data_IF_700173293292
#
_entry.id   IF_700173293292
#
_cell.length_a   1.000
_cell.length_b   1.000
_cell.length_c   1.000
_cell.angle_alpha   90.00
_cell.angle_beta   90.00
_cell.angle_gamma   90.00
#
_symmetry.space_group_name_H-M   'P 1'
#
loop_
_entity.id
_entity.type
_entity.pdbx_description
1 polymer ?
#
# COMPACT_ATOMS: atom_id res chain seq x y z
N UNK A 1 -48.41 -67.70 -2.88
CA UNK A 1 -47.39 -67.99 -1.85
C UNK A 1 -46.25 -67.37 -2.53
N UNK A 2 -45.40 -66.09 -1.69
CA UNK A 2 -44.30 -65.64 -2.21
C UNK A 2 -43.81 -64.71 -3.25
N UNK A 3 -43.62 -63.27 -3.46
CA UNK A 3 -42.82 -62.54 -2.77
C UNK A 3 -43.08 -61.20 -2.75
N UNK A 4 -42.87 -60.18 -1.60
CA UNK A 4 -42.57 -58.92 -1.54
C UNK A 4 -40.79 -58.87 -1.90
N UNK A 5 -40.98 -57.73 -3.04
CA UNK A 5 -40.57 -56.21 -2.15
C UNK A 5 -40.58 -55.25 -3.01
N UNK A 6 -41.67 -54.75 -2.34
CA UNK A 6 -41.26 -52.81 -2.65
C UNK A 6 -40.10 -51.68 -2.43
N UNK A 7 -39.55 -51.89 -3.28
CA UNK A 7 -38.11 -51.02 -3.27
C UNK A 7 -38.66 -49.34 -2.21
N UNK A 8 -37.67 -49.35 -0.95
CA UNK A 8 -36.91 -48.57 -0.59
C UNK A 8 -37.10 -47.09 -1.60
N UNK A 9 -38.32 -46.48 -1.10
CA UNK A 9 -38.25 -44.82 -0.90
C UNK A 9 -37.21 -43.90 -0.47
N UNK A 10 -35.98 -43.84 -0.91
CA UNK A 10 -34.81 -42.76 -0.57
C UNK A 10 -35.23 -41.66 -0.46
N UNK A 11 -35.32 -41.01 1.06
CA UNK A 11 -35.54 -40.05 0.86
C UNK A 11 -34.65 -38.89 0.03
N UNK A 12 -35.05 -38.01 -0.88
CA UNK A 12 -34.45 -36.74 -0.65
C UNK A 12 -34.47 -35.43 -0.28
N UNK A 13 -33.55 -35.70 1.21
CA UNK A 13 -33.80 -34.40 2.00
C UNK A 13 -32.22 -33.95 1.09
N UNK A 14 -32.92 -32.48 0.70
CA UNK A 14 -32.05 -30.70 0.70
C UNK A 14 -30.83 -30.90 0.86
N UNK A 15 -29.78 -30.58 0.09
CA UNK A 15 -28.46 -30.26 -0.08
C UNK A 15 -28.19 -29.32 0.55
N UNK A 16 -27.68 -28.84 1.06
CA UNK A 16 -26.18 -27.74 1.44
C UNK A 16 -26.96 -26.67 2.35
N UNK A 17 -26.78 -26.69 3.44
CA UNK A 17 -26.70 -25.69 3.88
C UNK A 17 -24.99 -25.72 4.41
N UNK A 18 -24.25 -25.06 3.63
CA UNK A 18 -22.61 -24.55 4.42
C UNK A 18 -22.63 -23.18 3.62
N UNK A 19 -22.85 -22.18 4.12
CA UNK A 19 -22.12 -20.67 4.17
C UNK A 19 -21.83 -20.50 5.71
N UNK A 20 -20.56 -20.65 5.57
CA UNK A 20 -19.31 -21.15 6.40
C UNK A 20 -19.42 -18.89 7.35
N UNK A 21 -19.74 -19.23 9.20
CA UNK A 21 -19.29 -18.67 9.53
C UNK A 21 -18.26 -17.62 9.15
N UNK A 22 -18.30 -16.29 8.81
CA UNK A 22 -17.17 -15.87 8.45
C UNK A 22 -17.58 -13.96 8.86
N UNK A 23 -18.64 -13.83 9.79
CA UNK A 23 -18.49 -12.75 10.77
C UNK A 23 -17.52 -13.15 11.88
N UNK A 24 -16.17 -13.04 11.22
CA UNK A 24 -14.86 -12.66 11.86
C UNK A 24 -15.14 -11.31 12.58
N UNK A 25 -15.54 -10.75 13.49
CA UNK A 25 -15.10 -9.23 13.73
C UNK A 25 -13.80 -8.72 13.10
N UNK A 26 -13.72 -7.99 12.37
CA UNK A 26 -12.63 -7.28 11.85
C UNK A 26 -12.33 -6.58 13.09
N UNK A 27 -11.26 -7.26 13.40
CA UNK A 27 -9.84 -6.87 14.22
C UNK A 27 -9.77 -5.47 13.45
N UNK A 28 -9.78 -4.35 14.33
CA UNK A 28 -9.77 -3.06 13.58
C UNK A 28 -8.43 -3.08 13.23
N UNK A 29 -8.32 -3.03 11.78
CA UNK A 29 -6.81 -2.59 11.24
C UNK A 29 -5.73 -1.89 12.26
N UNK A 30 -4.85 -2.08 12.77
CA UNK A 30 -3.89 -1.32 13.47
C UNK A 30 -3.67 -0.37 12.21
N UNK A 31 -3.88 0.99 12.72
CA UNK A 31 -4.03 2.32 11.93
C UNK A 31 -2.28 2.13 11.73
N UNK A 32 -2.12 2.23 10.16
CA UNK A 32 -1.00 2.07 9.69
C UNK A 32 -0.92 3.01 8.67
N UNK A 33 0.35 3.96 9.19
CA UNK A 33 0.87 5.03 7.93
C UNK A 33 1.77 4.59 7.18
N UNK A 34 1.56 4.76 5.81
CA UNK A 34 2.62 4.50 4.89
C UNK A 34 3.48 5.80 4.08
N UNK A 35 4.78 6.21 4.19
CA UNK A 35 5.14 6.62 3.44
C UNK A 35 6.00 6.57 2.38
N UNK A 36 5.90 6.46 1.05
CA UNK A 36 6.75 6.15 0.26
C UNK A 36 7.45 7.35 -0.49
N UNK A 37 9.20 7.12 -0.76
CA UNK A 37 9.89 8.13 -1.09
C UNK A 37 10.62 6.93 -2.10
N UNK A 38 9.68 7.27 -3.81
CA UNK A 38 10.38 7.24 -4.89
C UNK A 38 11.29 7.84 -6.12
N UNK A 39 11.69 7.08 -6.73
CA UNK A 39 12.46 7.75 -7.71
C UNK A 39 11.58 7.40 -9.04
N UNK A 40 11.17 8.36 -9.64
CA UNK A 40 10.21 8.76 -10.83
C UNK A 40 11.07 9.44 -11.67
N UNK A 41 11.86 8.50 -12.68
CA UNK A 41 13.10 9.19 -13.42
C UNK A 41 14.01 10.23 -12.98
N UNK A 42 13.36 11.52 -13.33
CA UNK A 42 14.65 12.55 -12.55
C UNK A 42 13.53 13.11 -11.85
N UNK A 43 12.88 12.81 -11.18
CA UNK A 43 12.41 13.45 -9.92
C UNK A 43 12.41 12.18 -8.64
N UNK A 44 11.88 12.73 -7.20
CA UNK A 44 11.39 11.70 -6.55
C UNK A 44 10.08 12.20 -5.90
N UNK A 45 9.51 11.28 -6.06
CA UNK A 45 7.94 11.54 -5.61
C UNK A 45 7.56 11.00 -4.08
N UNK A 46 7.06 11.47 -3.22
CA UNK A 46 6.67 11.43 -2.50
C UNK A 46 5.04 11.11 -1.72
N UNK A 47 4.99 9.95 -1.51
CA UNK A 47 3.41 9.71 -1.29
C UNK A 47 2.74 9.33 0.13
N UNK A 48 1.78 9.86 0.99
CA UNK A 48 1.74 8.96 1.87
C UNK A 48 -0.05 8.43 1.88
N UNK A 49 0.16 7.47 2.75
CA UNK A 49 -1.51 6.95 2.39
C UNK A 49 -1.90 6.06 4.15
N UNK A 50 -2.81 5.75 4.29
CA UNK A 50 -3.28 4.41 5.30
C UNK A 50 -4.08 5.56 6.25
N UNK A 51 -4.39 5.22 8.04
CA UNK A 51 -4.60 6.15 8.78
C UNK A 51 -4.14 6.08 10.08
N UNK A 52 -4.66 6.69 11.06
CA UNK A 52 -3.99 7.48 11.87
C UNK A 52 -4.68 7.79 13.28
N UNK A 53 -4.63 6.88 14.02
CA UNK A 53 -5.45 6.98 15.44
C UNK A 53 -4.62 8.00 16.38
N UNK A 54 -5.02 9.51 16.44
CA UNK A 54 -4.65 10.31 17.04
C UNK A 54 -5.24 10.50 18.63
N UNK A 55 -5.94 9.69 19.11
CA UNK A 55 -6.01 9.43 20.17
C UNK A 55 -5.60 8.18 21.12
N UNK A 56 -4.47 7.62 20.22
CA UNK A 56 -3.26 6.75 20.63
C UNK A 56 -2.20 7.27 20.82
N UNK A 57 -2.18 8.49 20.33
CA UNK A 57 -0.92 9.39 20.20
C UNK A 57 -0.63 10.37 21.18
N UNK A 58 0.73 10.13 21.76
CA UNK A 58 0.92 11.68 22.69
C UNK A 58 1.69 12.80 21.70
N UNK A 59 0.34 13.63 21.98
CA UNK A 59 0.99 15.00 21.35
C UNK A 59 2.03 15.71 21.99
N UNK A 60 2.49 16.22 21.31
CA UNK A 60 4.07 17.23 21.81
C UNK A 60 3.61 18.81 21.68
N UNK A 61 2.79 19.24 20.33
CA UNK A 61 2.72 20.48 19.88
C UNK A 61 1.40 20.69 19.24
N UNK A 62 1.27 21.46 19.14
CA UNK A 62 -0.33 22.11 18.56
C UNK A 62 -0.32 23.64 18.61
N UNK A 63 -0.96 24.50 17.68
CA UNK A 63 -0.46 24.25 16.25
C UNK A 63 1.30 24.63 16.36
N UNK A 64 1.48 23.41 15.19
CA UNK A 64 3.58 24.16 15.00
C UNK A 64 3.44 24.20 13.30
N UNK A 65 4.37 24.57 13.23
CA UNK A 65 4.76 24.90 11.94
C UNK A 65 5.59 23.90 11.26
N UNK A 66 5.05 23.34 9.92
CA UNK A 66 5.73 22.84 9.19
C UNK A 66 6.32 22.89 8.00
N UNK A 67 7.60 22.45 7.64
CA UNK A 67 8.58 21.91 6.97
C UNK A 67 8.15 21.19 5.82
N UNK A 68 8.19 21.79 4.20
CA UNK A 68 8.09 20.79 3.00
C UNK A 68 9.32 20.73 2.17
N UNK A 69 10.22 20.07 2.96
CA UNK A 69 11.69 19.31 2.40
C UNK A 69 12.39 17.91 2.81
N UNK A 70 12.97 17.50 2.48
CA UNK A 70 13.36 16.40 2.79
C UNK A 70 15.18 16.60 2.85
N UNK A 71 15.05 15.67 4.22
CA UNK A 71 16.64 16.40 5.05
C UNK A 71 16.86 14.85 5.53
N UNK A 72 17.99 13.85 4.66
CA UNK A 72 18.31 12.70 5.31
C UNK A 72 19.21 12.30 6.28
N UNK A 73 19.68 13.09 6.65
CA UNK A 73 20.74 13.21 7.89
C UNK A 73 20.04 13.39 9.29
N UNK A 74 18.41 14.05 9.20
CA UNK A 74 17.73 14.43 9.90
C UNK A 74 16.27 13.11 10.44
N UNK A 75 16.43 12.12 9.38
CA UNK A 75 15.07 11.68 8.94
C UNK A 75 13.92 12.32 8.83
N UNK A 76 14.12 13.58 8.12
CA UNK A 76 13.40 14.64 7.67
C UNK A 76 11.97 14.05 6.49
N UNK A 77 11.30 14.43 6.24
CA UNK A 77 10.74 13.91 4.96
C UNK A 77 9.38 14.48 5.79
N UNK A 78 8.99 15.55 5.03
CA UNK A 78 7.56 16.88 4.89
C UNK A 78 7.33 17.04 3.87
N UNK A 79 5.81 16.71 3.44
CA UNK A 79 5.08 17.37 2.25
C UNK A 79 3.65 17.23 2.27
N UNK A 80 2.74 17.54 1.40
CA UNK A 80 1.74 17.98 1.60
C UNK A 80 1.36 19.33 1.77
N UNK A 81 -0.34 19.76 1.74
CA UNK A 81 -0.16 20.99 1.65
C UNK A 81 -0.04 22.00 3.22
N UNK A 82 0.62 22.92 3.00
CA UNK A 82 1.42 23.97 3.88
C UNK A 82 0.18 24.48 4.73
N UNK A 83 0.09 24.60 6.41
CA UNK A 83 -0.88 24.65 7.44
C UNK A 83 -0.42 24.35 8.19
N UNK A 84 -1.34 24.84 9.72
CA UNK A 84 -0.88 24.00 10.79
C UNK A 84 -0.75 22.58 11.00
N UNK A 85 -0.15 22.02 12.15
CA UNK A 85 0.06 20.70 12.07
C UNK A 85 0.06 20.39 13.37
N UNK A 86 -0.71 19.44 14.29
CA UNK A 86 -0.37 18.55 15.44
C UNK A 86 1.50 18.13 15.00
N UNK A 87 1.82 17.97 15.89
CA UNK A 87 3.44 16.67 16.23
C UNK A 87 3.34 15.90 17.58
N UNK A 88 3.39 14.36 17.26
CA UNK A 88 3.17 13.41 18.17
C UNK A 88 4.43 12.82 18.12
N UNK A 89 4.56 12.21 19.47
CA UNK A 89 5.68 11.56 19.26
C UNK A 89 6.28 9.87 18.80
N UNK A 90 7.11 10.08 18.03
CA UNK A 90 7.25 9.19 17.05
C UNK A 90 8.93 8.86 17.28
N UNK A 91 9.06 7.16 17.78
CA UNK A 91 10.03 6.25 18.12
C UNK A 91 10.69 5.75 17.19
N UNK A 92 11.69 5.54 16.44
CA UNK A 92 12.25 4.82 15.09
C UNK A 92 13.82 5.62 15.07
N UNK A 93 14.28 5.37 13.66
CA UNK A 93 15.37 5.39 13.38
C UNK A 93 15.35 7.41 12.87
N UNK A 94 16.83 7.60 13.06
CA UNK A 94 16.97 9.08 13.19
C UNK A 94 17.88 9.88 12.33
N UNK A 95 17.99 9.23 11.17
CA UNK A 95 18.59 9.44 10.07
C UNK A 95 17.93 8.14 8.77
N UNK A 96 17.71 9.00 7.18
CA UNK A 96 17.28 8.13 5.95
C UNK A 96 18.60 7.85 5.45
N UNK A 97 20.03 8.99 6.01
CA UNK A 97 21.37 9.12 4.73
C UNK A 97 22.27 9.57 5.69
N UNK A 98 22.99 10.00 4.74
CA UNK A 98 24.27 10.77 5.60
C UNK A 98 23.98 12.11 5.21
N UNK A 99 23.55 12.62 4.29
CA UNK A 99 23.20 14.00 3.18
C UNK A 99 23.09 15.37 4.25
N UNK A 100 23.42 15.96 4.53
CA UNK A 100 22.59 16.84 5.41
C UNK A 100 21.89 18.07 4.29
N UNK A 101 21.81 17.99 3.20
CA UNK A 101 21.30 18.47 2.37
C UNK A 101 19.66 18.51 2.56
N UNK A 102 19.27 19.91 2.78
CA UNK A 102 17.86 20.06 2.86
C UNK A 102 17.44 20.38 1.74
N UNK A 103 16.65 19.58 0.92
CA UNK A 103 15.73 19.59 -0.79
C UNK A 103 14.41 19.93 -0.24
N UNK A 104 13.75 21.33 -0.60
CA UNK A 104 12.67 21.21 -1.06
C UNK A 104 11.51 20.46 -1.91
N UNK A 105 10.14 19.99 -1.39
CA UNK A 105 9.06 19.28 -1.93
C UNK A 105 8.45 20.48 -2.65
N UNK A 106 7.64 20.03 -3.76
CA UNK A 106 7.15 20.59 -4.76
C UNK A 106 5.92 20.21 -4.92
N UNK A 107 4.78 20.53 -5.89
CA UNK A 107 3.71 20.17 -6.35
C UNK A 107 2.64 19.19 -4.86
N UNK A 108 2.88 19.63 -3.77
CA UNK A 108 2.39 19.64 -2.47
C UNK A 108 0.92 19.39 -2.64
N UNK A 109 0.39 18.01 -2.40
CA UNK A 109 -1.24 18.36 -2.15
C UNK A 109 -1.63 17.24 -1.28
N UNK A 110 -2.98 17.39 -1.30
CA UNK A 110 -3.74 16.61 0.71
C UNK A 110 -3.26 17.63 2.09
N UNK A 111 -3.17 16.47 2.93
CA UNK A 111 -2.70 16.88 4.22
C UNK A 111 -1.31 16.89 3.99
N UNK A 112 -0.14 18.35 5.42
CA UNK A 112 0.60 18.49 5.36
C UNK A 112 0.95 17.25 6.56
N UNK A 113 2.09 16.28 5.94
CA UNK A 113 2.35 15.35 6.68
C UNK A 113 3.86 14.99 7.13
N UNK A 114 4.34 14.36 7.67
CA UNK A 114 5.80 13.95 7.87
C UNK A 114 6.49 13.60 8.93
N UNK A 115 7.73 13.12 8.72
CA UNK A 115 8.52 12.29 9.87
C UNK A 115 9.54 13.46 10.00
N UNK A 116 10.05 13.53 11.21
CA UNK A 116 11.40 14.17 11.52
C UNK A 116 11.67 12.82 13.01
N UNK A 117 13.11 12.18 12.29
CA UNK A 117 13.53 11.27 13.25
C UNK A 117 14.55 12.17 14.10
N UNK A 118 15.51 12.81 13.99
CA UNK A 118 16.49 13.80 14.84
C UNK A 118 15.53 14.21 16.14
N UNK A 119 14.41 14.91 15.54
CA UNK A 119 13.41 15.03 16.93
C UNK A 119 12.34 14.34 16.60
N UNK A 120 12.17 13.24 17.64
CA UNK A 120 11.19 12.43 17.76
C UNK A 120 9.48 12.25 17.19
N UNK A 121 9.43 12.84 15.71
CA UNK A 121 7.94 13.58 15.71
C UNK A 121 7.63 12.89 14.88
N UNK A 122 6.30 12.85 14.76
CA UNK A 122 5.14 12.30 13.92
C UNK A 122 4.47 13.33 13.20
N UNK A 123 4.15 14.46 12.45
CA UNK A 123 3.98 15.76 11.68
C UNK A 123 2.80 15.29 10.97
N UNK A 124 1.40 15.64 11.58
CA UNK A 124 0.17 15.88 10.77
C UNK A 124 -0.54 16.54 11.16
N UNK A 125 -1.29 17.57 9.41
CA UNK A 125 -2.25 18.74 9.56
C UNK A 125 -3.09 18.87 10.87
N UNK A 126 -3.48 19.68 11.31
CA UNK A 126 -4.55 19.80 12.10
C UNK A 126 -5.76 19.41 11.14
N UNK A 127 -6.16 19.77 10.55
CA UNK A 127 -7.02 19.40 9.83
C UNK A 127 -7.63 17.81 9.61
N UNK A 128 -6.51 16.94 9.92
CA UNK A 128 -7.01 15.71 9.97
C UNK A 128 -8.44 15.12 11.02
N UNK A 129 -8.76 14.53 10.52
CA UNK A 129 -9.57 13.51 11.45
C UNK A 129 -9.27 12.25 11.72
N UNK A 130 -9.35 11.82 13.54
CA UNK A 130 -8.65 10.74 13.81
C UNK A 130 -9.55 9.63 12.88
N UNK A 131 -8.54 8.41 12.40
CA UNK A 131 -9.15 7.48 11.78
C UNK A 131 -9.61 7.62 9.82
N UNK A 132 -9.51 8.63 9.39
CA UNK A 132 -9.87 8.94 8.59
C UNK A 132 -8.33 8.50 7.08
N UNK A 133 -8.93 8.53 6.13
CA UNK A 133 -7.91 8.04 5.20
C UNK A 133 -7.00 9.28 4.81
N UNK A 134 -5.63 9.12 5.13
CA UNK A 134 -4.87 9.76 4.69
C UNK A 134 -4.99 9.17 3.16
N UNK A 135 -4.58 11.16 2.57
CA UNK A 135 -3.75 10.79 0.78
C UNK A 135 -3.14 12.02 0.59
N UNK A 136 -1.66 12.05 0.47
CA UNK A 136 -1.00 13.23 0.38
C UNK A 136 0.63 13.07 -0.56
N UNK A 137 0.63 13.93 -1.78
CA UNK A 137 1.79 13.63 -2.07
C UNK A 137 2.21 14.85 -2.78
N UNK A 138 3.54 14.50 -3.31
CA UNK A 138 4.52 15.96 -3.44
C UNK A 138 5.73 15.15 -4.27
N UNK A 139 6.99 16.03 -4.70
CA UNK A 139 8.04 15.90 -5.56
C UNK A 139 9.14 16.49 -4.85
N UNK A 140 10.14 15.97 -5.31
CA UNK A 140 11.72 16.78 -5.43
C UNK A 140 11.81 16.75 -7.08
N UNK A 141 11.97 18.01 -7.82
CA UNK A 141 12.13 18.38 -9.13
C UNK A 141 13.79 18.00 -9.40
N UNK A 142 14.10 17.52 -10.52
CA UNK A 142 15.42 17.10 -10.66
C UNK A 142 16.21 16.38 -9.68
N UNK A 143 15.63 15.59 -9.13
CA UNK A 143 17.01 14.64 -7.79
C UNK A 143 16.67 13.52 -8.34
N UNK A 144 17.70 12.59 -7.99
CA UNK A 144 17.54 11.27 -7.42
C UNK A 144 17.42 10.97 -5.88
N UNK A 145 17.63 9.55 -5.75
CA UNK A 145 17.17 9.56 -3.83
C UNK A 145 18.86 9.38 -4.17
N UNK A 146 20.01 9.40 -4.59
CA UNK A 146 21.67 9.28 -4.41
C UNK A 146 21.87 10.77 -4.25
N UNK A 147 21.55 11.72 -5.03
CA UNK A 147 21.76 13.05 -5.24
C UNK A 147 20.98 13.93 -4.39
N UNK A 148 20.11 13.30 -3.69
CA UNK A 148 19.70 14.44 -1.87
C UNK A 148 20.06 13.69 -1.09
N UNK A 149 20.98 12.10 -1.31
CA UNK A 149 21.28 11.38 0.13
C UNK A 149 20.36 10.71 0.84
N UNK A 150 19.71 10.41 0.44
CA UNK A 150 18.66 9.28 0.50
C UNK A 150 19.62 7.45 0.58
N UNK A 151 19.57 6.89 1.46
CA UNK A 151 19.25 5.66 1.46
C UNK A 151 18.36 4.52 1.35
N UNK A 152 17.96 3.98 0.29
CA UNK A 152 17.18 2.98 -0.03
C UNK A 152 17.22 1.83 1.52
N UNK A 153 15.63 2.02 1.96
CA UNK A 153 15.69 1.12 2.77
C UNK A 153 13.90 0.85 3.22
N UNK A 154 13.71 0.45 4.97
CA UNK A 154 12.10 0.38 5.32
C UNK A 154 12.59 1.18 6.29
N UNK A 155 12.23 2.07 6.77
CA UNK A 155 12.10 2.58 8.10
C UNK A 155 10.96 2.98 9.06
N UNK A 156 10.92 2.42 10.13
CA UNK A 156 9.48 2.21 10.68
C UNK A 156 9.84 2.69 11.85
N UNK A 157 8.21 3.25 12.42
CA UNK A 157 8.00 4.27 13.59
C UNK A 157 6.93 3.56 14.09
N UNK A 158 7.37 3.93 15.49
CA UNK A 158 5.85 3.54 16.47
C UNK A 158 5.39 4.91 16.85
N UNK A 159 4.20 5.81 16.71
CA UNK A 159 3.40 6.40 17.13
C UNK A 159 2.18 6.74 18.20
N UNK A 160 2.77 6.13 19.72
CA UNK A 160 2.22 5.93 20.36
C UNK A 160 1.71 4.53 20.00
N UNK A 161 0.19 4.26 19.88
CA UNK A 161 -0.10 2.67 19.43
C UNK A 161 -0.20 2.59 18.11
N UNK A 162 0.34 3.73 17.28
CA UNK A 162 0.04 3.29 15.55
C UNK A 162 1.58 3.15 14.99
N UNK A 163 1.40 2.67 13.74
CA UNK A 163 2.56 2.24 12.97
C UNK A 163 2.33 3.07 11.73
N UNK A 164 4.16 3.71 11.38
CA UNK A 164 4.43 4.81 10.48
C UNK A 164 5.67 3.91 9.69
N UNK A 165 5.22 3.76 8.36
CA UNK A 165 6.58 2.96 7.72
C UNK A 165 7.06 3.73 6.28
N UNK A 166 8.25 4.56 6.22
CA UNK A 166 8.83 5.04 5.33
C UNK A 166 9.71 3.81 4.58
N UNK A 167 9.14 4.16 3.35
CA UNK A 167 10.01 3.30 2.39
C UNK A 167 10.61 4.06 1.44
N UNK A 168 11.55 3.91 1.09
CA UNK A 168 12.76 5.03 0.33
C UNK A 168 13.35 3.81 -0.81
N UNK A 169 13.11 4.12 -2.13
CA UNK A 169 13.73 3.43 -3.00
C UNK A 169 12.79 2.04 -3.68
N UNK A 170 11.52 1.87 -2.57
CA UNK A 170 11.43 0.79 -3.04
C UNK A 170 10.21 1.30 -3.90
N UNK A 171 10.47 0.29 -5.46
CA UNK A 171 9.52 0.21 -6.04
C UNK A 171 8.03 -0.42 -6.01
N UNK A 172 7.12 -0.40 -5.70
CA UNK A 172 5.70 -1.07 -5.26
C UNK A 172 6.10 -2.05 -6.21
N UNK A 173 5.91 -3.79 -5.70
CA UNK A 173 6.03 -4.88 -6.82
C UNK A 173 5.19 -4.60 -6.95
N UNK A 174 5.20 -4.35 -8.26
CA UNK A 174 4.49 -4.41 -9.50
C UNK A 174 3.98 -6.01 -10.09
N UNK A 175 2.99 -6.06 -9.47
CA UNK A 175 2.77 -8.17 -10.30
C UNK A 175 2.65 -7.91 -11.41
N UNK A 176 3.91 -8.34 -12.29
CA UNK A 176 4.48 -8.74 -13.12
C UNK A 176 4.31 -9.98 -12.92
N UNK A 177 3.42 -11.13 -12.77
CA UNK A 177 3.29 -12.06 -13.79
C UNK A 177 1.64 -12.79 -14.16
N UNK A 178 0.64 -11.51 -13.65
CA UNK A 178 -0.50 -12.61 -14.13
C UNK A 178 -0.84 -12.09 -15.55
N UNK A 179 -0.08 -10.80 -16.43
CA UNK A 179 0.09 -10.76 -17.79
C UNK A 179 0.55 -12.41 -18.78
N UNK A 180 1.65 -12.86 -18.08
CA UNK A 180 2.14 -14.11 -18.35
C UNK A 180 1.27 -15.27 -18.08
N UNK A 181 0.49 -15.55 -16.69
CA UNK A 181 -0.61 -16.22 -16.89
C UNK A 181 -1.65 -15.97 -17.41
N UNK A 182 -2.16 -14.64 -17.70
CA UNK A 182 -3.59 -14.29 -19.08
C UNK A 182 -2.78 -15.07 -20.43
N UNK A 183 -2.01 -14.52 -21.31
CA UNK A 183 -0.75 -14.86 -22.21
C UNK A 183 -1.16 -16.85 -22.48
N UNK A 184 -0.53 -17.51 -21.56
CA UNK A 184 -0.53 -19.04 -21.86
C UNK A 184 -1.83 -19.26 -21.58
N UNK A 185 -2.39 -19.05 -20.88
CA UNK A 185 -4.01 -19.56 -20.27
C UNK A 185 -4.73 -19.09 -22.07
N UNK A 186 -4.70 -17.60 -22.28
CA UNK A 186 -5.26 -17.35 -23.83
C UNK A 186 -4.79 -17.73 -25.30
N UNK A 187 -3.21 -17.84 -25.16
CA UNK A 187 -2.67 -19.04 -26.39
C UNK A 187 -3.01 -20.57 -26.10
N UNK A 188 -3.26 -21.01 -24.79
CA UNK A 188 -3.20 -22.48 -24.50
C UNK A 188 -5.11 -22.55 -24.90
N UNK A 189 -6.36 -21.72 -25.01
CA UNK A 189 -7.16 -22.14 -24.62
C UNK A 189 -7.31 -21.76 -26.96
N UNK A 190 -6.76 -21.18 -27.56
CA UNK A 190 -6.73 -20.77 -28.75
C UNK A 190 -6.43 -21.98 -29.79
N UNK A 191 -4.86 -22.86 -28.62
CA UNK A 191 -4.27 -24.05 -29.53
C UNK A 191 -5.02 -24.64 -29.33
N UNK A 192 -5.97 -25.12 -27.65
CA UNK A 192 -6.80 -26.45 -27.81
C UNK A 192 -7.92 -26.16 -28.99
N UNK A 193 -8.50 -25.22 -29.47
CA UNK A 193 -9.69 -25.05 -30.08
C UNK A 193 -9.56 -25.02 -31.63
N UNK A 194 -8.08 -24.60 -31.80
CA UNK A 194 -7.15 -25.04 -33.25
C UNK A 194 -7.60 -26.74 -33.11
N UNK A 195 -6.97 -27.47 -32.01
CA UNK A 195 -6.57 -28.92 -32.70
C UNK A 195 -8.16 -29.71 -32.60
N UNK A 196 -9.01 -29.32 -31.88
CA UNK A 196 -10.32 -30.02 -31.57
C UNK A 196 -11.21 -29.87 -32.81
N UNK A 197 -10.80 -29.05 -33.85
CA UNK A 197 -11.45 -29.24 -35.17
C UNK A 197 -10.70 -30.11 -36.26
N UNK A 198 -11.24 -31.65 -35.88
CA UNK A 198 -10.92 -32.53 -36.79
C UNK A 198 -11.86 -32.14 -38.22
N UNK A 199 -10.57 -31.42 -39.20
CA UNK A 199 -10.64 -31.64 -40.45
C UNK A 199 -11.07 -33.08 -41.22
N UNK A 200 -12.41 -33.50 -41.69
CA UNK A 200 -12.60 -34.68 -42.45
C UNK A 200 -12.15 -34.06 -43.95
N UNK A 201 -11.25 -34.63 -44.65
CA UNK A 201 -10.54 -34.53 -45.61
C UNK A 201 -11.37 -35.88 -46.04
N UNK A 202 -12.53 -35.68 -46.86
CA UNK A 202 -12.87 -36.28 -48.10
C UNK A 202 -12.10 -36.65 -49.31
N UNK A 203 -11.24 -37.76 -49.66
CA UNK A 203 -10.26 -38.00 -50.68
C UNK A 203 -11.33 -38.63 -51.76
N UNK A 204 -10.98 -38.22 -53.28
CA UNK A 204 -12.20 -38.49 -54.05
C UNK A 204 -11.21 -39.36 -54.80
N UNK A 205 -10.78 -40.86 -54.86
CA UNK A 205 -10.31 -41.52 -55.93
C UNK A 205 -10.47 -41.33 -57.45
N UNK A 206 -9.62 -41.23 -58.53
CA UNK A 206 -10.13 -41.61 -59.87
C UNK A 206 -9.71 -42.41 -60.35
#
# INVERSE_FOLDING_TARGET
MHEDPTMKMTNLLLAATVAISGLTAATAADAAVTINITQLGANVALTASGTFNTALATLIDSPASFGQLVGPSYAFAGFGTQGSVNTYVATGPSSFGPSSTLTNTTGNTGLGIGIYGAFPDFILSTAYVSNSQINSAGFVNNATLASIGLTAGVYNYTVGGNTVTVNIGQAAAVPEPATWGLMILGFGMIGAAARSRKIKTTVAYA
#
